data_IF_122615665917
#
_entry.id   IF_122615665917
#
_cell.length_a   1.000
_cell.length_b   1.000
_cell.length_c   1.000
_cell.angle_alpha   90.00
_cell.angle_beta   90.00
_cell.angle_gamma   90.00
#
_symmetry.space_group_name_H-M   'P 1'
#
loop_
_entity.id
_entity.type
_entity.pdbx_description
1 polymer ?
#
# COMPACT_ATOMS: atom_id res chain seq x y z
N UNK A 1 18.58 -14.09 23.63
CA UNK A 1 19.04 -12.82 22.72
C UNK A 1 18.86 -11.67 22.95
N UNK A 2 19.50 -10.77 23.37
CA UNK A 2 18.58 -9.16 23.68
C UNK A 2 18.14 -9.09 22.35
N UNK A 3 17.05 -8.42 21.87
CA UNK A 3 16.89 -7.76 20.77
C UNK A 3 17.67 -6.34 21.16
N UNK A 4 18.49 -5.80 19.86
CA UNK A 4 19.15 -4.95 19.26
C UNK A 4 17.81 -4.33 18.78
N UNK A 5 16.50 -3.32 18.86
CA UNK A 5 16.22 -2.64 18.52
C UNK A 5 16.74 -0.94 18.07
N UNK A 6 17.05 -0.85 17.27
CA UNK A 6 17.94 0.31 17.22
C UNK A 6 16.69 1.29 17.46
N UNK A 7 17.35 1.85 18.76
CA UNK A 7 16.24 3.19 19.01
C UNK A 7 16.26 4.18 18.03
N UNK A 8 15.34 4.47 17.62
CA UNK A 8 15.20 5.28 16.78
C UNK A 8 15.07 6.71 17.79
N UNK A 9 15.92 7.90 17.11
CA UNK A 9 16.38 9.03 17.66
C UNK A 9 14.92 9.96 17.92
N UNK A 10 14.64 10.15 18.99
CA UNK A 10 13.29 11.00 19.29
C UNK A 10 13.18 12.22 18.47
N UNK A 11 14.48 13.21 17.99
CA UNK A 11 14.31 13.65 16.73
C UNK A 11 13.91 13.42 15.86
N UNK A 12 14.06 12.01 14.93
CA UNK A 12 13.14 11.50 14.04
C UNK A 12 12.19 11.22 14.27
N UNK A 13 11.59 10.79 15.28
CA UNK A 13 10.19 10.95 15.09
C UNK A 13 9.30 12.04 15.14
N UNK A 14 9.95 12.70 16.30
CA UNK A 14 9.16 14.29 16.52
C UNK A 14 9.13 15.07 14.62
N UNK A 15 10.12 14.55 13.99
CA UNK A 15 10.32 15.22 12.52
C UNK A 15 9.43 14.67 11.81
N UNK A 16 8.96 13.36 12.16
CA UNK A 16 7.88 12.54 10.89
C UNK A 16 6.43 12.92 11.61
N UNK A 17 6.18 12.99 12.95
CA UNK A 17 5.09 14.11 13.23
C UNK A 17 4.69 14.82 13.11
N UNK A 18 5.92 16.42 13.01
CA UNK A 18 5.80 17.41 12.58
C UNK A 18 5.52 17.31 11.03
N UNK A 19 6.39 16.15 9.97
CA UNK A 19 5.65 16.35 8.76
C UNK A 19 4.45 15.66 8.61
N UNK A 20 3.94 14.96 9.19
CA UNK A 20 2.65 14.52 9.08
C UNK A 20 1.58 15.23 9.66
N UNK A 21 1.86 16.61 10.78
CA UNK A 21 0.98 17.23 11.02
C UNK A 21 0.89 18.60 10.11
N UNK A 22 2.06 19.20 9.19
CA UNK A 22 2.19 20.40 8.53
C UNK A 22 2.06 19.61 7.21
N UNK A 23 1.94 18.63 6.57
CA UNK A 23 1.81 17.95 5.05
C UNK A 23 0.61 18.33 4.72
N UNK A 24 0.84 18.75 3.50
CA UNK A 24 -0.70 18.83 2.42
C UNK A 24 -1.48 17.80 1.78
N UNK A 25 -0.65 16.59 1.92
CA UNK A 25 -0.90 15.31 1.36
C UNK A 25 -0.31 14.11 2.45
N UNK A 26 -1.30 12.91 2.46
CA UNK A 26 -0.84 11.65 3.00
C UNK A 26 -0.92 10.75 1.75
N UNK A 27 0.05 9.66 1.90
CA UNK A 27 0.01 8.51 1.08
C UNK A 27 -0.34 7.45 2.18
N UNK A 28 -1.18 6.78 1.60
CA UNK A 28 -0.76 5.19 2.17
C UNK A 28 -0.92 4.08 1.15
N UNK A 29 0.21 3.20 1.64
CA UNK A 29 -0.16 1.44 0.96
C UNK A 29 -1.37 1.02 1.30
N UNK A 30 -1.84 -0.02 0.50
CA UNK A 30 -3.51 -0.61 0.73
C UNK A 30 -3.16 -1.84 1.66
N UNK A 31 -2.60 -2.52 0.67
CA UNK A 31 -2.26 -3.93 1.27
C UNK A 31 -1.77 -4.40 2.89
N UNK A 32 -2.28 -4.99 4.16
CA UNK A 32 -1.92 -5.12 4.98
C UNK A 32 -1.43 -3.59 5.98
N UNK A 33 -2.02 -2.63 5.08
CA UNK A 33 -1.85 -1.30 5.64
C UNK A 33 -3.40 -0.80 6.03
N UNK A 34 -3.48 0.05 4.64
CA UNK A 34 -5.24 0.30 5.03
C UNK A 34 -6.24 -0.90 4.95
N UNK A 35 -6.16 -2.40 4.17
CA UNK A 35 -6.66 -3.34 4.69
C UNK A 35 -6.07 -4.68 5.54
N UNK A 36 -6.22 -5.18 6.28
CA UNK A 36 -5.98 -6.03 6.76
C UNK A 36 -5.26 -7.38 6.13
N UNK A 37 -5.71 -7.40 4.34
CA UNK A 37 -5.80 -8.89 3.59
C UNK A 37 -4.52 -8.25 2.34
N UNK A 38 -4.23 -9.23 2.03
CA UNK A 38 -3.20 -9.18 0.44
C UNK A 38 -4.12 -9.13 -0.99
N UNK A 39 -4.55 -8.10 -1.20
CA UNK A 39 -5.51 -7.99 -2.14
C UNK A 39 -5.03 -9.11 -3.26
N UNK A 40 -4.11 -9.33 -3.88
CA UNK A 40 -3.80 -10.28 -4.84
C UNK A 40 -3.51 -11.88 -4.15
N UNK A 41 -3.43 -11.93 -3.00
CA UNK A 41 -2.90 -13.36 -2.69
C UNK A 41 -4.51 -13.59 -2.04
N UNK A 42 -5.25 -12.99 -1.44
CA UNK A 42 -6.62 -13.45 -1.10
C UNK A 42 -7.40 -13.74 -2.51
N UNK A 43 -7.28 -13.25 -3.70
CA UNK A 43 -7.93 -13.70 -5.10
C UNK A 43 -7.56 -14.55 -5.44
N UNK A 44 -6.11 -15.22 -5.40
CA UNK A 44 -5.42 -16.00 -5.80
C UNK A 44 -6.08 -17.29 -5.31
N UNK A 45 -6.48 -17.25 -3.69
CA UNK A 45 -6.87 -18.11 -2.71
C UNK A 45 -8.37 -18.98 -3.28
N UNK A 46 -9.15 -17.67 -3.42
CA UNK A 46 -9.96 -17.73 -4.27
C UNK A 46 -10.22 -18.34 -5.57
N UNK A 47 -9.40 -18.01 -6.41
CA UNK A 47 -9.22 -19.02 -7.66
C UNK A 47 -8.60 -20.34 -7.49
N UNK A 48 -8.32 -20.79 -6.15
CA UNK A 48 -7.93 -21.84 -6.21
C UNK A 48 -6.16 -22.02 -6.54
N UNK A 49 -5.55 -20.97 -6.39
CA UNK A 49 -4.10 -20.81 -6.74
C UNK A 49 -2.95 -20.44 -5.36
N UNK A 50 -3.43 -20.36 -4.64
CA UNK A 50 -3.26 -19.69 -2.91
C UNK A 50 -2.17 -20.33 -2.77
N UNK A 51 -2.01 -21.17 -2.86
CA UNK A 51 -1.04 -22.12 -2.37
C UNK A 51 0.46 -21.78 -3.51
N UNK A 52 0.22 -22.01 -5.07
CA UNK A 52 1.55 -21.58 -6.05
C UNK A 52 1.96 -20.22 -5.51
N UNK A 53 0.70 -19.46 -5.39
CA UNK A 53 1.32 -17.86 -5.57
C UNK A 53 2.02 -17.37 -4.39
N UNK A 54 1.82 -18.36 -2.83
CA UNK A 54 2.22 -18.10 -2.05
C UNK A 54 3.39 -18.37 -1.63
N UNK A 55 3.82 -19.51 -2.41
CA UNK A 55 5.23 -20.30 -2.83
C UNK A 55 6.41 -19.39 -3.41
N UNK A 56 5.40 -18.45 -4.80
CA UNK A 56 6.44 -17.31 -5.21
C UNK A 56 6.18 -16.47 -4.51
N UNK A 57 5.49 -16.07 -3.84
CA UNK A 57 5.85 -14.62 -2.64
C UNK A 57 6.79 -14.49 -1.83
N UNK A 58 6.85 -15.61 -1.03
CA UNK A 58 7.84 -15.79 -0.23
C UNK A 58 9.58 -16.36 -1.13
N UNK A 59 9.66 -16.43 -1.88
CA UNK A 59 10.68 -16.54 -2.93
C UNK A 59 11.10 -15.01 -3.26
N UNK A 60 10.28 -14.28 -3.86
CA UNK A 60 10.51 -12.77 -3.91
C UNK A 60 11.04 -11.59 -2.73
N UNK A 61 10.15 -12.34 -1.42
CA UNK A 61 10.71 -11.48 -0.58
C UNK A 61 11.80 -11.85 -0.14
N UNK A 62 12.92 -12.34 -0.17
CA UNK A 62 14.25 -13.04 -0.25
C UNK A 62 14.98 -12.14 -0.83
N UNK A 63 14.49 -11.17 -1.70
CA UNK A 63 15.18 -9.76 -2.79
C UNK A 63 15.84 -10.53 -3.64
N UNK A 64 15.44 -12.00 -4.29
CA UNK A 64 15.61 -12.59 -5.14
C UNK A 64 15.43 -12.15 -6.92
N UNK A 65 14.25 -11.37 -6.79
CA UNK A 65 13.37 -11.05 -7.75
C UNK A 65 13.44 -10.11 -8.13
N UNK A 66 13.14 -8.72 -8.88
CA UNK A 66 12.41 -7.86 -8.89
C UNK A 66 10.95 -7.52 -9.16
N UNK A 67 9.88 -6.23 -8.41
CA UNK A 67 9.00 -6.73 -8.24
C UNK A 67 7.97 -6.86 -9.23
N UNK A 68 8.32 -6.28 -10.79
CA UNK A 68 7.29 -6.70 -11.90
C UNK A 68 7.60 -7.57 -12.37
N UNK A 69 8.45 -8.22 -12.12
CA UNK A 69 8.84 -9.83 -12.62
C UNK A 69 7.92 -10.52 -11.56
N UNK A 70 7.97 -10.93 -10.06
CA UNK A 70 6.95 -11.13 -9.40
C UNK A 70 5.56 -10.93 -9.79
N UNK A 71 5.05 -9.73 -9.51
CA UNK A 71 4.09 -9.18 -10.01
C UNK A 71 3.30 -10.29 -11.58
N UNK A 72 4.11 -10.05 -12.60
CA UNK A 72 4.29 -10.69 -13.49
C UNK A 72 3.88 -12.14 -13.78
N UNK A 73 4.47 -13.20 -12.78
CA UNK A 73 4.42 -14.19 -12.39
C UNK A 73 3.28 -14.94 -11.40
N UNK A 74 3.12 -14.13 -10.76
CA UNK A 74 1.84 -14.10 -9.73
C UNK A 74 0.47 -14.40 -10.92
N UNK A 75 0.28 -13.20 -11.49
CA UNK A 75 -0.90 -13.15 -12.65
C UNK A 75 -0.69 -14.21 -13.82
N UNK A 76 0.60 -14.90 -13.81
CA UNK A 76 0.39 -15.67 -14.89
C UNK A 76 -0.35 -16.84 -14.45
N UNK A 77 0.02 -17.36 -12.77
CA UNK A 77 -0.62 -18.46 -12.31
C UNK A 77 -2.01 -18.18 -12.05
N UNK A 78 -2.37 -16.88 -11.49
CA UNK A 78 -3.92 -16.77 -11.37
C UNK A 78 -4.63 -16.48 -12.41
N UNK A 79 -4.40 -15.67 -13.75
CA UNK A 79 -5.37 -14.81 -14.82
C UNK A 79 -6.68 -15.02 -14.47
N UNK A 80 -6.79 -14.13 -13.54
CA UNK A 80 -8.23 -14.19 -12.89
C UNK A 80 -9.03 -13.66 -14.09
N UNK A 81 -10.42 -14.22 -14.72
CA UNK A 81 -11.12 -13.80 -15.86
C UNK A 81 -12.09 -12.38 -14.43
N UNK A 82 -12.70 -11.29 -15.52
CA UNK A 82 -13.38 -9.89 -15.11
C UNK A 82 -14.90 -11.11 -14.08
N UNK A 83 -15.27 -12.12 -14.31
CA UNK A 83 -16.25 -12.88 -13.85
C UNK A 83 -15.89 -13.28 -12.02
N UNK A 84 -14.56 -13.57 -12.07
CA UNK A 84 -13.99 -14.13 -10.51
C UNK A 84 -13.61 -12.86 -9.93
N UNK A 85 -13.06 -12.21 -10.59
CA UNK A 85 -12.79 -10.62 -10.11
C UNK A 85 -14.02 -10.03 -9.50
N UNK A 86 -15.11 -9.99 -9.82
CA UNK A 86 -16.21 -9.53 -9.69
C UNK A 86 -16.97 -10.46 -8.55
N UNK A 87 -16.97 -11.96 -8.72
CA UNK A 87 -17.49 -12.64 -7.68
C UNK A 87 -16.75 -12.33 -6.08
N UNK A 88 -15.36 -12.47 -6.24
CA UNK A 88 -14.66 -12.17 -5.18
C UNK A 88 -15.12 -11.23 -4.16
N UNK A 89 -15.18 -9.78 -5.29
CA UNK A 89 -15.68 -8.81 -4.84
C UNK A 89 -16.99 -8.67 -3.73
N UNK A 90 -17.45 -9.83 -4.36
CA UNK A 90 -19.16 -9.79 -4.17
C UNK A 90 -19.35 -10.60 -2.40
N UNK A 91 -18.28 -11.79 -2.76
CA UNK A 91 -18.63 -12.60 -1.70
C UNK A 91 -17.60 -12.77 -0.48
N UNK A 92 -16.25 -11.95 -0.83
CA UNK A 92 -15.20 -11.85 0.19
C UNK A 92 -14.42 -10.20 0.00
N UNK A 93 -15.40 -9.05 0.49
CA UNK A 93 -15.45 -7.43 0.70
C UNK A 93 -14.03 -7.48 1.81
N UNK A 94 -13.70 -6.27 1.09
CA UNK A 94 -12.02 -6.03 1.74
C UNK A 94 -12.30 -5.65 3.41
N UNK A 95 -11.85 -5.73 4.59
CA UNK A 95 -11.77 -5.73 5.78
C UNK A 95 -10.75 -4.50 5.91
N UNK A 96 -11.68 -3.33 6.60
CA UNK A 96 -10.45 -2.10 6.68
C UNK A 96 -9.92 -2.52 7.72
N UNK A 97 -8.53 -2.04 8.49
CA UNK A 97 -7.63 -2.41 9.43
C UNK A 97 -8.17 -1.01 10.12
N UNK A 98 -8.18 -1.50 11.48
CA UNK A 98 -9.44 -1.12 12.50
C UNK A 98 -8.80 0.43 12.77
N UNK A 99 -9.50 1.86 12.79
CA UNK A 99 -8.87 3.25 13.09
C UNK A 99 -8.31 3.52 11.83
N UNK A 100 -8.32 3.07 10.63
CA UNK A 100 -7.62 3.47 9.43
C UNK A 100 -8.71 4.54 8.67
N UNK A 101 -10.18 4.06 8.65
CA UNK A 101 -11.30 4.83 8.48
C UNK A 101 -11.57 6.79 9.32
N UNK A 102 -11.38 6.53 10.84
CA UNK A 102 -10.82 7.66 11.21
C UNK A 102 -9.65 8.19 11.29
N UNK A 103 -8.54 7.96 10.96
CA UNK A 103 -8.04 8.87 10.67
C UNK A 103 -7.60 9.46 9.69
N UNK A 104 -8.10 8.72 8.11
CA UNK A 104 -8.57 9.56 6.99
C UNK A 104 -9.83 10.10 7.35
N UNK A 105 -10.74 10.04 8.02
CA UNK A 105 -11.63 11.11 8.59
C UNK A 105 -11.29 12.07 9.22
N UNK A 106 -10.28 12.32 10.05
CA UNK A 106 -9.40 13.41 10.56
C UNK A 106 -8.52 13.76 9.41
N UNK A 107 -7.87 13.61 9.06
CA UNK A 107 -6.97 13.95 7.36
C UNK A 107 -7.65 14.60 7.24
N UNK A 108 -9.10 14.60 6.29
CA UNK A 108 -9.65 15.40 5.93
C UNK A 108 -10.54 16.45 6.14
N UNK A 109 -10.74 16.33 7.89
CA UNK A 109 -11.08 17.18 8.46
C UNK A 109 -10.49 18.39 8.60
N UNK A 110 -8.90 17.81 8.36
CA UNK A 110 -7.97 18.61 8.68
C UNK A 110 -7.56 19.35 6.74
N UNK A 111 -8.03 19.01 5.76
CA UNK A 111 -8.11 19.73 4.79
C UNK A 111 -6.95 18.75 4.13
N UNK A 112 -6.17 17.77 4.20
CA UNK A 112 -5.48 17.04 4.13
C UNK A 112 -5.82 16.16 2.83
N UNK A 113 -5.29 16.30 1.40
CA UNK A 113 -5.55 15.11 0.57
C UNK A 113 -4.72 13.87 1.08
N UNK A 114 -5.72 12.87 0.44
CA UNK A 114 -5.40 10.86 1.10
C UNK A 114 -5.36 10.58 -0.44
N UNK A 115 -4.12 9.93 -0.46
CA UNK A 115 -3.89 9.30 -1.52
C UNK A 115 -3.59 7.66 -1.22
N UNK A 116 -4.19 6.54 -2.10
CA UNK A 116 -3.75 5.17 -2.00
C UNK A 116 -2.93 4.69 -2.73
N UNK A 117 -1.41 4.44 -2.82
CA UNK A 117 -0.05 3.85 -3.10
C UNK A 117 -0.02 2.32 -3.34
N UNK A 118 -0.58 1.58 -3.99
CA UNK A 118 -0.34 0.34 -4.27
C UNK A 118 0.32 -0.20 -5.35
N UNK A 119 1.02 -1.47 -4.96
CA UNK A 119 1.55 -2.69 -5.78
C UNK A 119 0.09 -3.52 -6.69
N UNK A 120 -0.84 -3.43 -5.95
CA UNK A 120 -1.85 -3.62 -6.22
C UNK A 120 -2.95 -3.17 -7.12
N UNK A 121 -4.03 -4.14 -7.30
CA UNK A 121 -5.38 -3.70 -8.58
C UNK A 121 -6.20 -2.73 -8.36
N UNK A 122 -6.48 -1.97 -9.02
CA UNK A 122 -7.33 -0.72 -9.11
C UNK A 122 -9.09 -1.52 -8.71
N UNK A 123 -9.06 -2.84 -9.60
CA UNK A 123 -10.07 -3.12 -9.13
C UNK A 123 -10.64 -3.64 -7.71
N UNK A 124 -9.42 -4.23 -6.83
CA UNK A 124 -9.97 -4.56 -5.80
C UNK A 124 -9.74 -3.35 -4.53
N UNK A 125 -9.03 -2.35 -5.25
CA UNK A 125 -8.68 -1.48 -4.24
C UNK A 125 -10.16 -0.49 -4.68
N UNK A 126 -10.53 0.05 -5.42
CA UNK A 126 -11.59 0.89 -5.67
C UNK A 126 -12.89 0.84 -5.09
N UNK A 127 -13.09 -0.71 -4.42
CA UNK A 127 -14.08 -0.70 -3.12
C UNK A 127 -13.46 -0.05 -1.79
N UNK A 128 -12.42 -0.44 -1.73
CA UNK A 128 -11.68 -0.17 -0.13
C UNK A 128 -11.80 1.56 -0.56
N UNK A 129 -11.26 2.36 -1.44
CA UNK A 129 -11.74 3.82 -1.51
C UNK A 129 -12.73 4.34 -1.03
N UNK A 130 -13.79 3.77 -1.43
CA UNK A 130 -15.50 4.32 -1.09
C UNK A 130 -15.31 3.99 0.17
N UNK A 131 -15.18 2.60 0.42
CA UNK A 131 -15.47 3.10 2.52
C UNK A 131 -14.24 3.72 2.98
N UNK A 132 -13.56 4.36 2.73
CA UNK A 132 -12.55 5.48 3.26
C UNK A 132 -12.89 6.88 2.98
N UNK A 133 -13.97 6.47 1.85
CA UNK A 133 -13.88 8.32 1.16
C UNK A 133 -12.77 9.13 0.50
N UNK A 134 -12.11 8.33 -0.28
CA UNK A 134 -10.78 8.27 -0.92
C UNK A 134 -11.08 8.22 -2.55
N UNK A 135 -11.36 9.89 -3.11
CA UNK A 135 -11.78 9.81 -4.85
C UNK A 135 -10.94 8.88 -5.31
N UNK A 136 -11.73 8.09 -6.78
CA UNK A 136 -11.00 7.42 -7.60
C UNK A 136 -9.70 7.66 -8.28
N UNK A 137 -9.43 9.39 -8.29
CA UNK A 137 -8.70 10.10 -8.94
C UNK A 137 -7.43 10.27 -8.36
N UNK A 138 -7.16 9.74 -6.89
CA UNK A 138 -6.55 9.60 -5.66
C UNK A 138 -6.17 8.33 -5.70
N UNK A 139 -6.25 7.60 -6.51
CA UNK A 139 -6.12 5.77 -6.48
C UNK A 139 -4.90 5.42 -7.38
N UNK A 140 -3.39 5.62 -7.01
CA UNK A 140 -2.27 4.85 -7.60
C UNK A 140 -1.87 3.54 -7.55
N UNK A 141 -2.25 2.23 -8.51
CA UNK A 141 -2.00 1.25 -8.74
C UNK A 141 -2.41 0.43 -9.99
N UNK A 142 -2.14 -0.72 -9.94
CA UNK A 142 -1.91 -1.34 -11.56
C UNK A 142 -3.31 -1.39 -11.59
N UNK A 143 -3.65 -1.99 -13.45
CA UNK A 143 -4.78 -2.03 -13.58
C UNK A 143 -4.99 -3.35 -14.43
N UNK A 144 -5.78 -4.10 -14.52
CA UNK A 144 -5.49 -5.48 -14.56
C UNK A 144 -6.59 -5.45 -15.82
N UNK A 145 -6.14 -6.49 -17.21
CA UNK A 145 -6.85 -5.83 -18.24
C UNK A 145 -7.73 -7.12 -19.02
N UNK A 146 -8.54 -7.14 -19.56
CA UNK A 146 -9.61 -8.32 -19.91
C UNK A 146 -9.87 -8.06 -21.34
N UNK A 147 -10.11 -9.11 -21.81
CA UNK A 147 -10.59 -9.38 -23.64
C UNK A 147 -11.93 -9.35 -23.24
N UNK A 148 -12.89 -9.17 -24.36
CA UNK A 148 -14.20 -8.70 -24.60
C UNK A 148 -15.07 -9.80 -24.15
N UNK A 149 -14.74 -11.43 -24.01
CA UNK A 149 -15.58 -11.96 -23.43
C UNK A 149 -14.84 -11.87 -21.79
N UNK A 150 -14.28 -11.31 -21.38
CA UNK A 150 -14.22 -10.94 -19.42
C UNK A 150 -12.91 -11.82 -19.40
N UNK A 151 -12.21 -12.68 -20.26
CA UNK A 151 -10.89 -13.67 -19.92
C UNK A 151 -10.26 -12.65 -20.09
N UNK A 152 -8.30 -13.05 -18.61
CA UNK A 152 -7.25 -12.61 -18.58
C UNK A 152 -6.65 -11.45 -20.04
N UNK A 153 -6.12 -10.75 -20.03
CA UNK A 153 -5.62 -10.06 -21.13
C UNK A 153 -4.26 -9.40 -20.59
N UNK A 154 -4.02 -9.70 -19.32
CA UNK A 154 -2.46 -8.93 -18.77
C UNK A 154 -2.81 -7.80 -17.56
N UNK A 155 -2.09 -7.08 -17.71
CA UNK A 155 -2.38 -5.42 -16.82
C UNK A 155 -1.49 -4.86 -17.40
N UNK A 156 -1.87 -3.37 -17.23
CA UNK A 156 -1.28 -2.35 -17.59
C UNK A 156 0.37 -1.79 -16.90
N UNK A 157 1.06 -1.88 -18.19
CA UNK A 157 2.83 -2.03 -17.54
C UNK A 157 3.13 -0.62 -17.75
N UNK A 158 2.06 0.55 -18.35
CA UNK A 158 2.59 1.98 -18.08
C UNK A 158 1.82 2.72 -16.67
N UNK A 159 1.31 1.66 -15.95
CA UNK A 159 1.03 2.49 -14.36
C UNK A 159 2.62 2.28 -13.92
N UNK A 160 2.70 3.69 -12.77
CA UNK A 160 3.96 3.91 -12.40
C UNK A 160 3.69 2.64 -11.32
N UNK A 161 3.00 2.09 -10.74
CA UNK A 161 2.86 1.11 -9.26
C UNK A 161 3.08 -0.30 -10.10
N UNK A 162 3.53 -0.26 -11.34
CA UNK A 162 3.60 -1.92 -11.71
C UNK A 162 5.32 -2.23 -11.91
N UNK A 163 6.20 -1.14 -11.77
CA UNK A 163 7.79 -1.19 -11.29
C UNK A 163 8.21 -1.25 -10.45
N UNK A 164 9.56 -1.58 -10.02
CA UNK A 164 10.46 -1.53 -9.02
C UNK A 164 10.41 -0.12 -8.51
N UNK A 165 10.39 0.82 -7.74
CA UNK A 165 10.65 2.10 -7.50
C UNK A 165 9.20 3.19 -7.64
N UNK A 166 8.19 2.33 -7.81
CA UNK A 166 7.02 2.78 -8.36
C UNK A 166 5.88 3.75 -7.52
N UNK A 167 5.98 3.15 -6.07
CA UNK A 167 6.01 4.20 -5.10
C UNK A 167 7.10 5.36 -4.58
N UNK A 168 8.02 5.62 -5.14
CA UNK A 168 8.60 6.45 -4.77
C UNK A 168 8.82 7.77 -6.11
N UNK A 169 8.00 6.79 -7.55
CA UNK A 169 7.68 7.76 -8.85
C UNK A 169 6.17 8.73 -8.15
N UNK A 170 5.58 7.87 -7.54
CA UNK A 170 4.29 8.52 -7.59
C UNK A 170 4.44 9.77 -6.77
N UNK A 171 4.98 9.15 -5.81
CA UNK A 171 5.01 10.65 -4.21
C UNK A 171 6.27 11.74 -4.76
N UNK A 172 7.04 11.10 -6.23
CA UNK A 172 7.61 12.74 -6.82
C UNK A 172 6.05 13.18 -7.66
N UNK A 173 5.22 12.59 -8.31
CA UNK A 173 4.44 13.42 -8.94
C UNK A 173 3.85 14.46 -7.44
N UNK A 174 3.64 13.50 -6.57
CA UNK A 174 2.05 13.88 -5.50
C UNK A 174 3.21 15.32 -5.07
N UNK A 175 4.38 15.41 -5.13
CA UNK A 175 5.16 15.98 -4.23
C UNK A 175 5.40 17.53 -5.01
N UNK A 176 5.26 17.20 -6.51
CA UNK A 176 5.65 18.94 -7.85
C UNK A 176 3.91 19.12 -7.50
N UNK A 177 3.10 18.10 -7.23
CA UNK A 177 1.73 19.02 -7.17
C UNK A 177 1.11 19.46 -5.70
N UNK A 178 1.74 18.76 -4.84
CA UNK A 178 1.12 19.72 -3.33
C UNK A 178 2.15 20.23 -2.58
N UNK A 179 3.70 20.12 -3.35
CA UNK A 179 4.90 20.01 -2.02
C UNK A 179 5.33 19.60 -1.25
N UNK A 180 6.21 20.31 -0.51
CA UNK A 180 6.41 19.63 1.22
C UNK A 180 5.66 20.24 2.14
N UNK A 181 5.35 19.37 3.28
CA UNK A 181 5.60 18.12 3.17
C UNK A 181 4.59 17.33 2.69
N UNK A 182 5.14 15.95 2.10
CA UNK A 182 3.95 15.06 1.47
C UNK A 182 4.92 13.58 2.84
N UNK A 183 3.85 12.59 3.02
CA UNK A 183 4.12 11.29 3.79
C UNK A 183 3.60 10.22 3.06
N UNK A 184 4.63 9.22 3.51
CA UNK A 184 4.15 7.52 2.95
C UNK A 184 3.73 7.13 4.45
N UNK A 185 2.97 6.30 4.37
CA UNK A 185 2.35 5.30 5.27
C UNK A 185 2.70 3.91 4.71
N UNK A 186 3.07 2.83 5.15
CA UNK A 186 2.83 1.57 4.82
C UNK A 186 3.71 0.75 5.48
N UNK A 187 3.67 -0.94 5.15
CA UNK A 187 4.11 -1.73 6.41
C UNK A 187 5.46 -2.62 5.59
N UNK A 188 5.40 -2.30 3.69
CA UNK A 188 6.93 -2.54 3.05
C UNK A 188 7.46 -2.37 3.21
N UNK A 189 8.42 -2.45 2.29
CA UNK A 189 10.02 -1.92 1.56
C UNK A 189 10.19 -0.73 0.97
N UNK A 190 8.92 -1.07 0.06
CA UNK A 190 8.30 -0.51 -1.51
C UNK A 190 8.36 1.14 -0.47
N UNK A 191 7.34 1.01 0.71
CA UNK A 191 6.94 2.41 1.31
C UNK A 191 8.18 2.65 2.14
N UNK A 192 9.16 2.04 2.39
CA UNK A 192 10.21 3.00 2.73
C UNK A 192 11.18 3.55 1.90
N UNK A 193 11.21 2.94 0.45
CA UNK A 193 11.91 3.03 -0.58
C UNK A 193 11.04 4.57 -1.11
N UNK A 194 10.13 4.57 -0.40
CA UNK A 194 9.44 6.24 -1.21
C UNK A 194 10.17 7.08 -0.64
N UNK A 195 11.18 7.22 0.20
CA UNK A 195 11.72 8.32 0.89
C UNK A 195 12.99 8.21 0.64
N UNK A 196 13.98 9.32 -0.36
CA UNK A 196 13.30 10.14 -1.13
C UNK A 196 12.40 9.69 -2.06
N UNK A 197 11.43 10.93 -2.61
CA UNK A 197 10.84 12.05 -2.19
C UNK A 197 9.91 12.24 -0.49
N UNK A 198 9.09 11.51 -0.84
CA UNK A 198 8.26 11.64 0.46
C UNK A 198 9.33 12.05 1.48
N UNK A 199 8.78 13.30 2.23
CA UNK A 199 9.27 13.80 3.43
C UNK A 199 9.75 13.16 4.96
N UNK A 200 8.59 11.79 4.80
CA UNK A 200 8.93 11.23 5.87
C UNK A 200 8.09 9.63 5.18
N UNK A 201 8.61 8.82 6.46
CA UNK A 201 7.98 8.11 5.82
C UNK A 201 7.40 7.00 7.41
N UNK A 202 5.56 7.01 7.74
CA UNK A 202 5.80 6.20 8.58
C UNK A 202 5.43 4.58 8.76
N UNK A 203 6.00 4.22 9.58
CA UNK A 203 5.89 2.38 9.44
C UNK A 203 4.58 1.49 9.94
N UNK A 204 3.82 1.07 9.32
CA UNK A 204 2.76 0.85 10.21
C UNK A 204 3.18 -1.43 10.34
N UNK A 205 2.56 -1.31 11.79
CA UNK A 205 3.44 -2.68 12.01
C UNK A 205 1.57 -3.78 12.83
N UNK A 206 0.34 -2.83 12.50
CA UNK A 206 -0.87 -3.16 13.25
C UNK A 206 -1.15 -4.90 12.84
N UNK A 207 -0.90 -4.89 11.75
CA UNK A 207 -1.33 -6.48 10.86
C UNK A 207 -0.27 -7.13 10.40
N UNK A 208 1.32 -6.79 10.06
CA UNK A 208 2.04 -7.09 9.41
C UNK A 208 3.65 -6.15 10.18
N UNK A 209 4.38 -7.02 10.75
CA UNK A 209 5.58 -6.66 11.52
C UNK A 209 6.58 -7.18 10.45
N UNK A 210 7.42 -5.68 9.79
CA UNK A 210 8.25 -6.08 8.92
C UNK A 210 9.80 -5.38 9.82
N UNK A 211 10.69 -6.35 10.06
CA UNK A 211 11.86 -5.97 10.51
C UNK A 211 12.54 -5.02 9.89
N UNK A 212 12.66 -5.01 8.80
CA UNK A 212 13.16 -3.64 7.79
C UNK A 212 12.27 -2.41 8.18
N UNK A 213 11.07 -2.47 8.00
CA UNK A 213 10.03 -1.37 7.83
C UNK A 213 10.63 -0.60 9.15
N UNK A 214 10.07 -1.86 10.68
CA UNK A 214 11.17 -1.78 11.90
C UNK A 214 12.05 -0.33 12.23
N UNK A 215 13.08 -0.85 11.42
CA UNK A 215 14.39 -0.41 11.07
C UNK A 215 14.50 0.89 10.51
N UNK A 216 14.14 1.08 9.48
CA UNK A 216 14.22 2.26 8.33
C UNK A 216 13.07 3.04 7.89
N UNK A 217 11.75 3.36 8.70
CA UNK A 217 10.75 4.03 8.67
C UNK A 217 11.44 4.90 9.83
N UNK A 218 11.04 6.42 9.27
CA UNK A 218 11.27 7.25 10.46
C UNK A 218 10.51 7.55 11.97
N UNK A 219 9.17 7.10 11.91
CA UNK A 219 8.41 6.69 12.98
C UNK A 219 7.58 5.67 12.83
N UNK A 220 7.50 4.38 13.43
CA UNK A 220 6.81 3.44 13.51
C UNK A 220 5.68 2.77 14.55
N UNK A 221 4.23 2.89 13.79
CA UNK A 221 3.05 2.66 15.00
C UNK A 221 2.85 1.09 14.80
N UNK A 222 1.85 1.01 15.75
CA UNK A 222 1.01 -0.51 15.69
C UNK A 222 -0.34 -0.28 15.41
N UNK A 223 -0.72 1.46 16.14
CA UNK A 223 -1.89 1.73 15.83
C UNK A 223 -2.45 3.21 14.87
N UNK A 224 -3.55 3.57 14.36
CA UNK A 224 -3.63 4.48 13.72
C UNK A 224 -3.50 5.96 14.73
N UNK A 225 -3.98 5.23 16.39
CA UNK A 225 -4.54 6.42 17.27
C UNK A 225 -3.37 7.15 17.45
N UNK A 226 -1.77 6.93 17.24
CA UNK A 226 -0.96 7.91 17.57
C UNK A 226 -0.62 8.46 16.56
N UNK A 227 -1.45 8.32 15.19
CA UNK A 227 -1.20 9.00 13.75
C UNK A 227 -2.04 10.55 14.47
N UNK A 228 -3.79 10.24 14.66
CA UNK A 228 -4.33 10.81 15.19
C UNK A 228 -4.03 11.96 16.41
N UNK A 229 -3.45 11.08 17.38
CA UNK A 229 -2.91 11.98 18.53
C UNK A 229 -1.49 12.93 17.90
N UNK A 230 -0.79 12.79 16.63
CA UNK A 230 0.05 13.63 16.61
C UNK A 230 -0.65 14.97 15.23
N UNK A 231 -1.82 15.04 14.49
CA UNK A 231 -2.29 15.74 13.93
C UNK A 231 -2.92 17.03 14.94
#
# INVERSE_FOLDING_TARGET
>A
MLRLATKRSMSTIAAAQKALKTSTCVAFDVDSTVTMGEGLDDLAEFCGKGEEVAALTNQAMGGSMPFEVALAKRLDIVKPSLAQVTEFLATEPPVLTTGIAELIAELHRKNKKVYLVSGGFRQLIYPVANMVGVPHEHVYANNLLFNEDGSYAGFDDTELTAWSGGKARVMEELQKAHGDPIVMVGDGATDVEARPPATAVIGFGGNVERESVVRDADWFVYDFDKMVEAL
#
